data_IF_799335129949
#
_entry.id   IF_799335129949
#
_cell.length_a   1.000
_cell.length_b   1.000
_cell.length_c   1.000
_cell.angle_alpha   90.00
_cell.angle_beta   90.00
_cell.angle_gamma   90.00
#
_symmetry.space_group_name_H-M   'P 1'
#
loop_
_entity.id
_entity.type
_entity.pdbx_description
1 polymer ?
#
# COMPACT_ATOMS: atom_id res chain seq x y z
N UNK A 1 8.78 -17.09 -44.70
CA UNK A 1 8.42 -18.00 -43.72
C UNK A 1 9.28 -17.88 -42.59
N UNK A 2 9.77 -17.85 -41.69
CA UNK A 2 10.61 -18.76 -40.61
C UNK A 2 9.66 -17.93 -38.94
N UNK A 3 9.21 -19.02 -38.30
CA UNK A 3 8.33 -19.19 -37.21
C UNK A 3 9.84 -19.01 -36.24
N UNK A 4 10.11 -17.94 -35.48
CA UNK A 4 10.78 -17.91 -35.00
C UNK A 4 9.58 -18.27 -33.46
N UNK A 5 9.29 -18.77 -33.19
CA UNK A 5 8.93 -19.90 -31.88
C UNK A 5 9.28 -18.93 -30.58
N UNK A 6 9.27 -17.88 -30.07
CA UNK A 6 9.68 -17.45 -28.75
C UNK A 6 9.06 -18.49 -28.22
N UNK A 7 10.79 -18.66 -27.27
CA UNK A 7 10.14 -20.17 -26.22
C UNK A 7 9.83 -18.79 -25.13
N UNK A 8 8.51 -18.92 -24.73
CA UNK A 8 8.62 -18.39 -23.65
C UNK A 8 9.63 -18.46 -22.51
N UNK A 9 9.77 -18.04 -21.04
CA UNK A 9 11.30 -18.19 -20.29
C UNK A 9 10.31 -19.42 -18.98
N UNK A 10 9.90 -20.22 -19.59
CA UNK A 10 9.56 -21.21 -18.61
C UNK A 10 10.50 -21.26 -17.24
N UNK A 11 11.48 -21.03 -17.45
CA UNK A 11 12.50 -21.31 -16.53
C UNK A 11 12.25 -20.01 -15.20
N UNK A 12 11.49 -19.15 -15.49
CA UNK A 12 11.76 -18.17 -14.31
C UNK A 12 10.56 -18.54 -13.29
N UNK A 13 9.59 -19.33 -13.82
CA UNK A 13 8.72 -19.93 -12.98
C UNK A 13 9.17 -21.21 -12.37
N UNK A 14 10.09 -21.73 -12.72
CA UNK A 14 10.91 -23.05 -12.07
C UNK A 14 12.04 -22.70 -11.11
N UNK A 15 12.10 -21.25 -10.72
CA UNK A 15 13.40 -20.71 -9.60
C UNK A 15 12.13 -20.32 -8.12
N UNK A 16 10.67 -20.47 -8.44
CA UNK A 16 9.70 -20.86 -7.20
C UNK A 16 10.45 -21.61 -6.69
N UNK A 17 11.34 -20.76 -5.57
CA UNK A 17 12.43 -21.61 -3.98
C UNK A 17 11.41 -22.85 -3.34
N UNK A 18 12.15 -23.70 -3.63
CA UNK A 18 12.12 -24.65 -2.25
C UNK A 18 11.70 -24.34 -1.06
N UNK A 19 10.33 -23.78 -0.83
CA UNK A 19 9.65 -22.72 -0.02
C UNK A 19 10.06 -23.55 1.59
N UNK A 20 10.72 -23.14 2.15
CA UNK A 20 11.29 -23.20 3.46
C UNK A 20 9.65 -23.00 4.69
N UNK A 21 9.35 -24.07 4.83
CA UNK A 21 8.33 -24.40 5.72
C UNK A 21 8.55 -23.57 7.14
N UNK A 22 10.00 -24.14 7.34
CA UNK A 22 10.39 -23.67 8.52
C UNK A 22 10.71 -22.27 8.56
N UNK A 23 10.93 -22.36 8.03
CA UNK A 23 11.32 -20.53 8.07
C UNK A 23 9.78 -19.94 7.96
N UNK A 24 9.24 -20.08 7.75
CA UNK A 24 7.92 -19.02 6.91
C UNK A 24 7.39 -19.59 8.59
N UNK A 25 7.11 -20.55 9.28
CA UNK A 25 6.42 -20.94 10.76
C UNK A 25 7.12 -20.43 11.52
N UNK A 26 8.82 -20.37 11.70
CA UNK A 26 9.65 -19.79 12.34
C UNK A 26 9.08 -18.52 12.48
N UNK A 27 9.44 -17.54 11.28
CA UNK A 27 8.83 -16.09 11.10
C UNK A 27 7.73 -15.05 11.70
N UNK A 28 6.63 -16.11 11.36
CA UNK A 28 5.49 -16.24 11.85
C UNK A 28 5.15 -16.17 13.06
N UNK A 29 5.95 -17.08 13.93
CA UNK A 29 5.75 -16.97 15.39
C UNK A 29 6.47 -15.75 15.87
N UNK A 30 7.78 -15.69 15.42
CA UNK A 30 8.04 -14.62 16.13
C UNK A 30 7.66 -13.13 15.87
N UNK A 31 7.17 -12.85 15.11
CA UNK A 31 6.03 -12.21 14.53
C UNK A 31 4.84 -11.69 15.49
N UNK A 32 4.05 -12.98 15.72
CA UNK A 32 3.41 -13.27 16.64
C UNK A 32 3.31 -13.45 17.95
N UNK A 33 4.93 -13.63 18.52
CA UNK A 33 5.32 -13.36 19.49
C UNK A 33 5.28 -12.14 19.87
N UNK A 34 6.13 -10.98 19.01
CA UNK A 34 6.66 -10.56 19.64
C UNK A 34 5.34 -9.26 19.38
N UNK A 35 4.17 -9.14 18.91
CA UNK A 35 3.15 -8.70 18.60
C UNK A 35 1.82 -8.93 20.08
N UNK A 36 2.36 -9.89 20.45
CA UNK A 36 1.58 -10.29 21.53
C UNK A 36 2.08 -9.60 22.93
N UNK A 37 3.63 -10.09 22.75
CA UNK A 37 4.30 -8.96 23.86
C UNK A 37 3.86 -7.16 23.71
N UNK A 38 3.71 -7.06 22.33
CA UNK A 38 3.19 -5.62 22.27
C UNK A 38 2.02 -5.28 22.79
N UNK A 39 0.96 -5.80 21.97
CA UNK A 39 -0.78 -6.24 22.30
C UNK A 39 -0.64 -5.75 24.18
N UNK A 40 -0.38 -6.65 24.72
CA UNK A 40 -0.61 -6.83 26.30
C UNK A 40 0.29 -5.70 26.87
N UNK A 41 1.13 -5.19 26.38
CA UNK A 41 1.62 -3.62 27.32
C UNK A 41 1.33 -2.16 26.57
N UNK A 42 0.26 -2.65 25.30
CA UNK A 42 -0.29 -1.44 24.48
C UNK A 42 -1.29 -1.05 25.19
N UNK A 43 -1.60 0.42 25.58
CA UNK A 43 -2.78 0.60 25.80
C UNK A 43 -3.51 1.63 25.04
N UNK A 44 -4.81 1.27 24.57
CA UNK A 44 -5.46 1.41 23.68
C UNK A 44 -5.74 2.94 23.86
N UNK A 45 -5.63 3.41 22.60
CA UNK A 45 -5.43 4.76 22.00
C UNK A 45 -7.08 5.31 21.68
N UNK A 46 -7.09 6.13 22.19
CA UNK A 46 -8.28 7.25 22.12
C UNK A 46 -9.30 6.48 20.24
N UNK A 47 -8.55 6.59 19.29
CA UNK A 47 -9.51 6.34 18.15
C UNK A 47 -9.48 4.88 17.87
N UNK A 48 -9.03 3.41 18.72
CA UNK A 48 -9.06 2.60 18.72
C UNK A 48 -10.42 2.22 19.65
N UNK A 49 -10.49 2.90 20.80
CA UNK A 49 -11.76 2.90 21.64
C UNK A 49 -13.11 3.56 20.88
N UNK A 50 -13.08 4.81 20.45
CA UNK A 50 -13.85 5.22 19.29
C UNK A 50 -14.61 4.14 18.69
N UNK A 51 -13.53 3.45 17.95
CA UNK A 51 -13.84 2.22 16.61
C UNK A 51 -14.50 1.35 17.55
N UNK A 52 -14.20 0.86 18.34
CA UNK A 52 -14.61 0.23 19.33
C UNK A 52 -16.48 0.08 20.01
N UNK A 53 -16.65 1.55 20.55
CA UNK A 53 -17.55 1.70 21.24
C UNK A 53 -18.56 1.86 19.84
N UNK A 54 -18.16 2.93 18.94
CA UNK A 54 -19.41 3.06 17.34
C UNK A 54 -19.99 1.27 17.18
N UNK A 55 -18.83 0.38 17.49
CA UNK A 55 -19.18 -0.64 16.72
C UNK A 55 -20.39 -1.72 17.81
N UNK A 56 -19.84 -1.48 19.04
CA UNK A 56 -20.41 -2.46 20.39
C UNK A 56 -21.63 -1.58 20.64
N UNK A 57 -21.84 0.10 20.49
CA UNK A 57 -23.08 0.32 20.67
C UNK A 57 -24.13 0.45 20.01
N UNK A 58 -23.79 0.05 18.89
CA UNK A 58 -24.88 -0.08 17.71
C UNK A 58 -25.86 -1.50 17.60
N UNK A 59 -26.91 -1.14 17.79
CA UNK A 59 -27.71 -1.87 17.87
C UNK A 59 -28.13 -3.00 16.46
N UNK A 60 -27.87 -2.83 15.78
CA UNK A 60 -27.96 -3.30 13.85
C UNK A 60 -26.99 -2.71 12.94
N UNK A 61 -26.53 -3.42 12.66
CA UNK A 61 -25.78 -3.49 11.14
C UNK A 61 -26.16 -2.19 10.34
N UNK A 62 -27.38 -1.91 10.20
CA UNK A 62 -27.95 -0.52 9.72
C UNK A 62 -27.41 0.79 11.13
N UNK A 63 -28.13 0.37 11.79
CA UNK A 63 -27.16 1.15 13.08
C UNK A 63 -26.12 1.63 12.96
N UNK A 64 -25.24 0.69 12.98
CA UNK A 64 -23.71 0.80 12.78
C UNK A 64 -23.36 1.48 11.63
N UNK A 65 -23.90 1.32 10.56
CA UNK A 65 -23.42 2.35 9.41
C UNK A 65 -24.22 4.12 9.43
N UNK A 66 -25.15 4.12 10.68
CA UNK A 66 -25.50 5.20 10.87
C UNK A 66 -25.00 6.17 11.32
N UNK A 67 -24.15 5.67 12.85
CA UNK A 67 -23.23 6.00 13.75
C UNK A 67 -22.15 6.14 13.06
N UNK A 68 -21.75 5.48 11.56
CA UNK A 68 -20.11 6.26 11.39
C UNK A 68 -20.06 6.93 10.33
N UNK A 69 -21.36 7.62 10.17
CA UNK A 69 -21.53 8.29 9.20
C UNK A 69 -20.57 9.82 9.23
N UNK A 70 -20.49 9.90 10.57
CA UNK A 70 -19.72 10.92 11.27
C UNK A 70 -17.98 11.30 11.07
N UNK A 71 -18.03 9.24 11.24
CA UNK A 71 -16.23 9.15 11.17
C UNK A 71 -15.68 9.60 9.75
N UNK A 72 -16.00 9.08 9.06
CA UNK A 72 -15.18 9.34 7.80
C UNK A 72 -14.40 8.61 6.84
N UNK A 73 -14.69 7.29 7.56
CA UNK A 73 -14.14 6.34 6.83
C UNK A 73 -14.82 5.28 6.54
N UNK A 74 -14.90 4.46 5.51
CA UNK A 74 -15.37 2.74 5.16
C UNK A 74 -15.28 1.87 6.32
N UNK A 75 -16.55 1.27 6.35
CA UNK A 75 -16.76 0.45 7.50
C UNK A 75 -16.75 -0.91 7.36
N UNK A 76 -15.57 -1.45 6.98
CA UNK A 76 -15.48 -2.93 6.69
C UNK A 76 -14.77 -3.10 8.45
N UNK A 77 -13.69 -2.36 8.41
CA UNK A 77 -13.21 -2.48 10.01
C UNK A 77 -14.04 -2.75 10.84
N UNK A 78 -14.77 -1.65 10.91
CA UNK A 78 -16.26 -1.25 12.17
C UNK A 78 -17.02 -2.57 12.05
N UNK A 79 -17.65 -3.37 10.84
CA UNK A 79 -18.36 -4.74 10.41
C UNK A 79 -17.22 -6.02 11.30
N UNK A 80 -16.76 -5.97 11.45
CA UNK A 80 -15.45 -6.83 11.87
C UNK A 80 -15.62 -6.97 13.52
N UNK A 81 -15.44 -5.27 13.69
CA UNK A 81 -15.93 -5.21 15.75
C UNK A 81 -16.89 -5.37 15.73
N UNK A 82 -18.44 -5.24 15.07
CA UNK A 82 -19.96 -5.18 15.29
C UNK A 82 -19.92 -6.91 15.86
N UNK A 83 -19.28 -7.64 15.07
CA UNK A 83 -19.79 -9.40 14.99
C UNK A 83 -18.93 -9.84 16.30
N UNK A 84 -17.67 -8.93 16.27
CA UNK A 84 -16.81 -9.56 18.06
C UNK A 84 -17.63 -9.17 19.14
N UNK A 85 -18.49 -7.80 19.13
CA UNK A 85 -18.61 -7.01 20.29
C UNK A 85 -20.02 -7.73 20.40
N UNK A 86 -20.99 -9.10 19.98
CA UNK A 86 -21.95 -9.57 20.30
C UNK A 86 -21.33 -10.78 21.06
N UNK A 87 -20.12 -11.17 21.01
CA UNK A 87 -19.75 -12.09 22.01
C UNK A 87 -19.20 -11.37 23.48
N UNK A 88 -18.78 -9.81 23.76
CA UNK A 88 -17.76 -9.38 24.61
C UNK A 88 -18.24 -7.91 24.25
N UNK A 89 -17.89 -7.61 25.62
CA UNK A 89 -18.00 -5.79 25.85
C UNK A 89 -16.42 -5.50 25.95
N UNK A 90 -15.55 -6.15 25.73
CA UNK A 90 -14.39 -6.30 26.58
C UNK A 90 -13.72 -5.71 25.33
N UNK A 91 -13.23 -4.62 25.00
CA UNK A 91 -12.50 -4.19 23.85
C UNK A 91 -10.75 -4.87 23.39
N UNK A 92 -10.35 -5.87 24.47
CA UNK A 92 -8.97 -6.07 24.15
C UNK A 92 -9.45 -7.44 23.36
N UNK A 93 -10.84 -8.02 22.62
CA UNK A 93 -10.65 -9.08 21.43
C UNK A 93 -10.29 -8.31 20.51
N UNK A 94 -10.82 -7.00 19.96
CA UNK A 94 -9.82 -6.09 19.01
C UNK A 94 -8.40 -6.61 18.60
N UNK A 95 -7.36 -6.23 19.99
CA UNK A 95 -6.58 -6.07 19.83
C UNK A 95 -6.07 -7.39 19.57
N UNK A 96 -6.70 -8.61 19.61
CA UNK A 96 -6.23 -10.18 19.03
C UNK A 96 -6.83 -10.11 17.81
N UNK A 97 -7.82 -9.15 17.28
CA UNK A 97 -8.64 -9.80 16.08
C UNK A 97 -7.34 -8.93 15.15
N UNK A 98 -7.31 -7.90 15.89
CA UNK A 98 -5.96 -7.34 14.42
C UNK A 98 -4.86 -8.15 14.77
N UNK A 99 -4.32 -8.57 15.73
CA UNK A 99 -3.05 -9.22 15.28
C UNK A 99 -3.22 -10.59 14.50
N UNK A 100 -4.64 -10.81 15.10
CA UNK A 100 -4.44 -12.18 13.91
C UNK A 100 -4.49 -11.85 12.22
N UNK A 101 -4.94 -10.79 12.08
CA UNK A 101 -4.85 -10.23 10.72
C UNK A 101 -3.73 -9.77 10.56
N UNK A 102 -2.96 -9.07 11.17
CA UNK A 102 -1.31 -8.70 10.97
C UNK A 102 -0.66 -10.24 11.09
N UNK A 103 -0.65 -11.07 11.96
CA UNK A 103 -0.37 -12.17 11.67
C UNK A 103 -0.30 -13.16 9.99
N UNK A 104 -1.98 -12.85 9.61
CA UNK A 104 -2.13 -13.50 8.76
C UNK A 104 -1.21 -12.98 7.38
N UNK A 105 -1.17 -11.49 7.29
CA UNK A 105 -0.76 -10.29 6.34
C UNK A 105 0.83 -11.25 6.17
N UNK A 106 1.72 -11.32 7.23
CA UNK A 106 2.87 -11.69 7.67
C UNK A 106 3.47 -12.59 7.38
N UNK A 107 2.03 -13.77 7.38
CA UNK A 107 2.15 -15.53 6.63
C UNK A 107 2.14 -15.38 4.77
N UNK A 108 0.55 -14.98 4.73
CA UNK A 108 0.87 -14.71 2.76
C UNK A 108 2.44 -13.61 2.68
N UNK A 109 2.85 -12.42 3.42
CA UNK A 109 4.04 -12.06 2.99
C UNK A 109 5.66 -12.96 2.67
N UNK A 110 5.71 -13.39 4.12
CA UNK A 110 6.87 -14.66 4.14
C UNK A 110 6.68 -15.26 3.17
N UNK A 111 5.49 -16.46 3.08
CA UNK A 111 5.46 -17.26 1.84
C UNK A 111 5.30 -16.97 0.89
N UNK A 112 4.53 -15.86 0.51
CA UNK A 112 4.57 -16.09 -1.44
C UNK A 112 5.05 -14.87 -2.11
N UNK A 113 6.14 -13.82 -0.88
CA UNK A 113 6.60 -12.61 -1.81
C UNK A 113 8.08 -12.94 -2.48
N UNK A 114 8.75 -12.54 -2.98
CA UNK A 114 9.88 -12.49 -4.21
C UNK A 114 11.29 -12.03 -3.46
N UNK A 115 11.19 -11.42 -2.06
CA UNK A 115 12.08 -11.44 -1.05
C UNK A 115 12.89 -12.29 -0.45
N UNK A 116 14.32 -11.63 -0.27
CA UNK A 116 15.14 -12.83 0.18
C UNK A 116 14.45 -13.00 1.91
N UNK A 117 15.36 -13.95 2.38
CA UNK A 117 15.00 -14.32 3.96
C UNK A 117 15.08 -12.79 4.88
N UNK A 118 16.23 -12.25 4.29
CA UNK A 118 17.06 -11.06 5.32
C UNK A 118 16.06 -10.03 4.87
N UNK A 119 15.31 -9.65 3.96
CA UNK A 119 14.61 -8.91 3.42
C UNK A 119 13.10 -9.10 4.11
N UNK A 120 12.44 -10.24 3.81
CA UNK A 120 11.69 -10.66 4.93
C UNK A 120 11.80 -10.34 6.11
N UNK A 121 12.37 -10.98 7.06
CA UNK A 121 12.67 -10.56 8.04
C UNK A 121 12.78 -8.88 8.55
N UNK A 122 13.50 -8.02 8.47
CA UNK A 122 13.45 -6.88 8.11
C UNK A 122 11.85 -6.10 7.64
N UNK A 123 11.54 -6.30 6.74
CA UNK A 123 10.24 -5.71 6.93
C UNK A 123 9.02 -6.22 7.01
N UNK A 124 8.78 -7.07 7.85
CA UNK A 124 8.37 -8.19 8.33
C UNK A 124 8.29 -7.71 10.23
N UNK A 125 9.20 -7.24 10.94
CA UNK A 125 9.45 -6.97 11.78
C UNK A 125 9.53 -5.35 12.16
N UNK A 126 9.66 -4.28 10.57
CA UNK A 126 10.04 -3.42 10.80
C UNK A 126 8.85 -2.41 11.53
N UNK A 127 9.53 -1.16 11.53
CA UNK A 127 8.40 -0.09 12.25
C UNK A 127 7.08 -0.38 11.80
N UNK A 128 6.71 -0.09 10.41
CA UNK A 128 4.94 -0.02 9.95
C UNK A 128 4.61 -1.62 10.16
N UNK A 129 5.28 -2.54 10.06
CA UNK A 129 4.37 -3.77 10.25
C UNK A 129 3.97 -4.52 11.49
N UNK A 130 5.32 -4.29 12.20
CA UNK A 130 5.03 -4.89 13.83
C UNK A 130 4.54 -3.66 14.71
N UNK A 131 4.59 -2.36 14.60
CA UNK A 131 4.16 -1.42 15.11
C UNK A 131 2.60 -0.93 14.54
N UNK A 132 2.78 0.18 13.57
CA UNK A 132 1.58 0.57 13.34
C UNK A 132 0.78 -0.50 12.90
N UNK A 133 0.81 -1.34 11.79
CA UNK A 133 -0.03 -2.32 11.74
C UNK A 133 -0.34 -3.68 12.42
N UNK A 134 0.47 -3.82 13.12
CA UNK A 134 0.73 -5.18 14.22
C UNK A 134 0.39 -4.55 15.28
N UNK A 135 0.60 -3.91 16.02
CA UNK A 135 0.07 -3.63 17.96
C UNK A 135 -1.31 -2.58 17.60
N UNK A 136 -1.29 -1.20 17.26
CA UNK A 136 -2.38 -0.06 16.90
C UNK A 136 -3.61 -0.60 15.71
N UNK A 137 -4.47 -1.00 16.94
CA UNK A 137 -5.72 -1.68 16.43
C UNK A 137 -6.54 -0.98 15.76
N UNK A 138 -6.20 -0.60 14.19
CA UNK A 138 -6.45 0.41 13.43
C UNK A 138 -7.47 -0.75 11.77
N UNK A 139 -7.73 -0.05 11.29
CA UNK A 139 -8.55 -0.60 9.64
C UNK A 139 -6.85 -0.71 8.71
N UNK A 140 -6.18 -0.28 9.19
CA UNK A 140 -4.73 -0.32 8.00
C UNK A 140 -4.61 -1.50 7.48
N UNK A 141 -4.53 -2.37 8.81
CA UNK A 141 -3.89 -4.11 8.79
C UNK A 141 -5.04 -4.66 7.88
N UNK A 142 -6.31 -3.86 7.48
CA UNK A 142 -7.03 -4.89 6.12
C UNK A 142 -6.46 -4.71 5.17
N UNK A 143 -5.90 -3.65 4.98
CA UNK A 143 -4.99 -2.75 3.62
C UNK A 143 -4.02 -3.31 3.02
N UNK A 144 -2.94 -3.59 4.33
CA UNK A 144 -2.04 -4.40 4.30
C UNK A 144 -1.91 -5.95 4.00
N UNK A 145 -2.93 -6.41 4.38
CA UNK A 145 -3.39 -7.91 4.19
C UNK A 145 -3.94 -7.70 2.84
N UNK A 146 -4.78 -7.25 2.32
CA UNK A 146 -5.51 -7.62 1.19
C UNK A 146 -4.68 -6.67 -0.51
N UNK A 147 -3.12 -6.08 -0.03
CA UNK A 147 -2.43 -5.52 -0.76
C UNK A 147 -1.05 -6.75 -1.60
N UNK A 148 -1.27 -7.32 0.33
CA UNK A 148 -0.45 -8.89 -0.11
C UNK A 148 -1.25 -9.75 -0.75
N UNK A 149 -2.80 -10.04 -0.18
CA UNK A 149 -3.11 -10.94 -1.02
C UNK A 149 -3.56 -10.83 -3.02
N UNK A 150 -3.28 -9.22 -3.03
CA UNK A 150 -3.77 -9.05 -4.74
C UNK A 150 -2.06 -9.55 -5.63
N UNK A 151 -1.12 -8.99 -4.17
CA UNK A 151 0.30 -9.10 -4.84
C UNK A 151 0.51 -11.23 -5.49
N UNK A 152 0.13 -11.63 -4.28
CA UNK A 152 -0.54 -13.30 -4.50
C UNK A 152 -0.85 -13.47 -5.69
N UNK A 153 -2.45 -13.04 -5.83
CA UNK A 153 -2.98 -13.24 -6.44
C UNK A 153 -2.86 -12.55 -7.85
N UNK A 154 -1.67 -12.14 -8.42
CA UNK A 154 -1.21 -10.69 -9.33
C UNK A 154 -0.67 -12.43 -10.16
N UNK A 155 -0.18 -13.46 -9.94
CA UNK A 155 0.31 -14.32 -10.96
C UNK A 155 -0.65 -15.45 -11.74
N UNK A 156 -2.10 -14.99 -10.88
CA UNK A 156 -3.07 -15.94 -11.37
C UNK A 156 -4.17 -14.67 -12.40
N UNK A 157 -3.66 -13.94 -12.65
CA UNK A 157 -4.78 -12.83 -13.35
C UNK A 157 -4.60 -13.33 -14.92
N UNK A 158 -3.97 -14.01 -15.42
CA UNK A 158 -4.15 -15.29 -17.18
C UNK A 158 -5.09 -16.53 -16.35
N UNK A 159 -5.94 -16.06 -15.31
CA UNK A 159 -7.19 -17.29 -14.97
C UNK A 159 -8.26 -16.58 -14.86
N UNK A 160 -8.24 -15.70 -14.35
CA UNK A 160 -9.61 -14.71 -13.79
C UNK A 160 -9.30 -13.20 -13.03
N UNK A 161 -9.96 -12.35 -13.15
CA UNK A 161 -9.97 -10.84 -12.85
C UNK A 161 -10.58 -11.14 -11.30
N UNK A 162 -11.59 -12.01 -11.31
CA UNK A 162 -12.73 -12.05 -10.06
C UNK A 162 -12.04 -11.97 -8.76
N UNK A 163 -11.12 -12.89 -8.46
CA UNK A 163 -10.67 -12.30 -7.53
C UNK A 163 -9.76 -11.52 -6.61
N UNK A 164 -8.99 -10.73 -8.14
CA UNK A 164 -8.73 -9.63 -7.85
C UNK A 164 -9.47 -8.38 -7.48
N UNK A 165 -10.46 -8.34 -8.66
CA UNK A 165 -11.50 -7.46 -8.07
C UNK A 165 -11.98 -7.36 -7.04
N UNK A 166 -12.19 -8.78 -5.79
CA UNK A 166 -12.99 -9.39 -4.86
C UNK A 166 -11.44 -8.77 -3.87
N UNK A 167 -10.48 -8.56 -4.01
CA UNK A 167 -9.30 -7.64 -3.13
C UNK A 167 -9.72 -6.48 -3.25
N UNK A 168 -10.07 -5.76 -4.50
CA UNK A 168 -9.97 -4.55 -4.58
C UNK A 168 -10.76 -3.74 -4.24
N UNK A 169 -12.52 -4.87 -4.26
CA UNK A 169 -13.57 -4.21 -3.20
C UNK A 169 -13.55 -4.20 -2.20
N UNK A 170 -12.71 -4.99 -1.58
CA UNK A 170 -12.77 -5.06 0.06
C UNK A 170 -11.26 -3.85 0.27
N UNK A 171 -10.72 -3.63 -0.66
CA UNK A 171 -9.17 -2.70 -0.34
C UNK A 171 -10.31 -0.91 -0.33
N UNK A 172 -10.97 -0.83 -1.27
CA UNK A 172 -11.84 0.44 -1.30
C UNK A 172 -12.59 0.55 -0.28
N UNK A 173 -12.92 -0.72 1.03
CA UNK A 173 -13.76 -0.57 2.18
C UNK A 173 -12.47 -0.25 3.12
N UNK A 174 -11.40 -0.35 2.93
CA UNK A 174 -11.06 -0.23 4.01
C UNK A 174 -10.81 1.13 4.82
N UNK A 175 -10.09 1.79 4.29
CA UNK A 175 -9.71 2.98 4.45
C UNK A 175 -9.36 4.18 3.05
N UNK A 176 -9.42 5.21 3.10
CA UNK A 176 -9.29 5.81 1.88
C UNK A 176 -8.04 6.06 1.12
N UNK A 177 -6.76 5.57 1.63
CA UNK A 177 -6.04 5.39 1.10
C UNK A 177 -6.04 4.00 0.36
N UNK A 178 -6.27 2.91 0.92
CA UNK A 178 -6.91 1.70 0.55
C UNK A 178 -7.60 2.25 -0.87
N UNK A 179 -8.51 3.09 -0.75
CA UNK A 179 -9.30 3.03 -2.01
C UNK A 179 -8.41 3.76 -3.39
N UNK A 180 -7.62 4.89 -3.02
CA UNK A 180 -6.77 5.51 -4.07
C UNK A 180 -5.40 4.10 -4.07
N UNK A 181 -5.19 3.16 -3.77
CA UNK A 181 -3.72 2.31 -3.76
C UNK A 181 -4.91 1.06 -4.63
N UNK A 182 -6.57 0.81 -4.69
CA UNK A 182 -7.23 0.13 -5.50
C UNK A 182 -7.49 0.85 -6.45
N UNK A 183 -7.71 1.85 -7.01
CA UNK A 183 -7.56 2.57 -8.23
C UNK A 183 -6.34 2.66 -9.25
N UNK A 184 -5.56 2.67 -8.49
CA UNK A 184 -3.70 2.24 -8.98
C UNK A 184 -3.56 0.99 -9.68
N UNK A 185 -3.69 -0.11 -8.44
CA UNK A 185 -3.35 -1.37 -8.90
C UNK A 185 -5.06 -1.86 -10.28
N UNK A 186 -5.96 -1.39 -10.04
CA UNK A 186 -7.04 -1.45 -11.27
C UNK A 186 -6.22 -1.00 -12.54
N UNK A 187 -5.68 0.27 -12.44
CA UNK A 187 -4.92 0.62 -13.63
C UNK A 187 -4.09 0.04 -14.17
N UNK A 188 -3.36 -0.73 -12.94
CA UNK A 188 -2.20 -1.33 -13.45
C UNK A 188 -2.58 -2.43 -14.25
N UNK A 189 -3.78 -3.66 -13.69
CA UNK A 189 -4.29 -4.42 -14.40
C UNK A 189 -4.85 -4.27 -16.10
N UNK A 190 -5.27 -3.13 -15.85
CA UNK A 190 -5.93 -2.66 -17.57
C UNK A 190 -4.62 -2.28 -18.16
N UNK A 191 -3.47 -1.28 -17.53
CA UNK A 191 -2.54 -1.59 -18.28
C UNK A 191 -1.74 -2.16 -18.81
N UNK A 192 -1.52 -3.65 -17.76
CA UNK A 192 -0.67 -4.79 -18.25
C UNK A 192 -1.44 -5.62 -19.46
N UNK A 193 -2.72 -5.36 -19.28
CA UNK A 193 -3.39 -5.63 -20.62
C UNK A 193 -3.39 -5.16 -21.86
N UNK A 194 -3.08 -3.72 -21.94
CA UNK A 194 -2.58 -3.03 -22.96
C UNK A 194 -1.41 -3.48 -23.26
N UNK A 195 -0.45 -3.15 -22.51
CA UNK A 195 0.92 -2.85 -22.74
C UNK A 195 1.59 -4.91 -23.39
N UNK A 196 1.30 -5.42 -22.39
CA UNK A 196 1.57 -7.13 -22.35
C UNK A 196 1.15 -8.34 -23.25
N UNK A 197 -0.21 -7.93 -23.26
CA UNK A 197 -1.10 -8.40 -23.95
C UNK A 197 -2.07 -8.69 -25.22
N UNK A 198 -2.76 -8.89 -25.85
CA UNK A 198 -3.24 -8.52 -26.86
C UNK A 198 -4.99 -9.01 -26.69
N UNK A 199 -5.45 -7.38 -26.43
CA UNK A 199 -6.73 -7.06 -25.83
C UNK A 199 -7.70 -7.45 -26.42
N UNK A 200 -7.70 -7.82 -27.66
CA UNK A 200 -8.36 -8.27 -28.93
C UNK A 200 -9.14 -9.59 -27.90
N UNK A 201 -8.17 -10.34 -28.20
CA UNK A 201 -8.34 -11.77 -27.81
C UNK A 201 -8.98 -11.67 -26.32
N UNK A 202 -8.34 -10.95 -25.48
CA UNK A 202 -8.72 -11.09 -24.12
C UNK A 202 -10.62 -10.95 -23.78
N UNK A 203 -10.57 -9.96 -24.50
CA UNK A 203 -11.50 -8.77 -24.22
C UNK A 203 -12.76 -10.56 -25.08
N UNK A 204 -12.49 -10.97 -26.44
CA UNK A 204 -13.33 -11.63 -26.53
C UNK A 204 -13.64 -13.01 -25.91
N UNK A 205 -12.13 -13.52 -25.27
CA UNK A 205 -12.50 -14.57 -24.74
C UNK A 205 -13.06 -14.86 -23.14
N UNK A 206 -13.01 -13.44 -22.67
CA UNK A 206 -12.92 -13.65 -21.17
C UNK A 206 -14.02 -11.70 -20.99
N UNK A 207 -14.86 -11.61 -21.98
CA UNK A 207 -16.02 -10.86 -21.61
C UNK A 207 -16.42 -11.12 -20.63
N UNK A 208 -16.72 -12.17 -19.67
CA UNK A 208 -17.82 -12.23 -18.94
C UNK A 208 -17.12 -12.11 -17.57
N UNK A 209 -16.08 -12.89 -17.72
CA UNK A 209 -15.04 -12.30 -16.34
C UNK A 209 -14.38 -10.96 -15.90
N UNK A 210 -14.36 -10.31 -17.04
CA UNK A 210 -13.96 -8.69 -17.02
C UNK A 210 -15.51 -7.69 -16.78
N UNK A 211 -16.30 -8.27 -17.08
CA UNK A 211 -17.25 -7.69 -16.67
C UNK A 211 -18.17 -7.47 -15.69
N UNK A 212 -18.10 -9.22 -14.88
CA UNK A 212 -18.38 -9.16 -13.50
C UNK A 212 -17.05 -8.50 -12.70
N UNK A 213 -15.67 -8.29 -12.99
CA UNK A 213 -14.50 -7.96 -12.24
C UNK A 213 -15.24 -6.62 -12.27
N UNK A 214 -15.37 -5.97 -13.21
CA UNK A 214 -15.69 -3.84 -13.10
C UNK A 214 -16.65 -4.23 -12.10
N UNK A 215 -18.25 -4.64 -12.56
CA UNK A 215 -18.96 -4.39 -11.89
C UNK A 215 -18.67 -4.73 -10.36
N UNK A 216 -17.46 -5.98 -10.03
CA UNK A 216 -17.44 -5.78 -8.02
C UNK A 216 -16.66 -4.82 -7.91
N UNK A 217 -15.57 -3.86 -8.47
CA UNK A 217 -15.08 -2.93 -8.45
C UNK A 217 -15.42 -1.82 -8.38
N UNK A 218 -16.66 -1.55 -9.40
CA UNK A 218 -17.80 -0.53 -9.37
C UNK A 218 -18.71 -0.44 -7.60
N UNK A 219 -18.67 -1.70 -7.57
CA UNK A 219 -19.92 -1.80 -6.52
C UNK A 219 -18.84 -1.57 -5.17
N UNK A 220 -17.44 -1.65 -4.73
CA UNK A 220 -16.34 -1.77 -3.46
C UNK A 220 -16.43 -0.10 -3.81
N UNK A 221 -16.03 0.36 -5.20
CA UNK A 221 -15.72 2.15 -5.03
C UNK A 221 -16.88 2.77 -4.95
N UNK A 222 -18.37 2.23 -4.96
CA UNK A 222 -19.52 3.37 -4.66
C UNK A 222 -19.98 3.42 -3.41
N UNK A 223 -19.48 2.32 -2.88
CA UNK A 223 -20.03 1.68 -1.30
C UNK A 223 -19.08 2.76 -0.28
N UNK A 224 -17.91 2.51 -0.98
CA UNK A 224 -16.60 3.34 -0.53
C UNK A 224 -17.05 4.51 -0.16
N UNK A 225 -17.69 5.03 -1.22
CA UNK A 225 -17.40 6.67 -1.77
C UNK A 225 -18.77 6.91 -0.92
N UNK A 226 -19.59 6.41 -0.49
CA UNK A 226 -21.29 6.40 0.12
C UNK A 226 -20.92 6.52 1.59
N UNK A 227 -19.93 5.99 1.78
CA UNK A 227 -19.65 5.74 3.16
C UNK A 227 -18.46 7.10 3.61
N UNK A 228 -17.24 7.51 2.96
CA UNK A 228 -16.08 8.54 3.74
C UNK A 228 -17.04 9.94 3.39
N UNK A 229 -17.61 10.30 2.10
CA UNK A 229 -18.28 11.48 2.21
C UNK A 229 -19.59 12.01 3.98
N UNK A 230 -18.68 12.56 4.15
CA UNK A 230 -19.77 12.73 5.38
C UNK A 230 -20.78 13.91 5.40
N UNK A 231 -21.94 14.08 6.14
CA UNK A 231 -22.73 14.56 5.89
C UNK A 231 -22.85 16.29 6.28
N UNK A 232 -23.12 17.13 5.48
CA UNK A 232 -23.14 18.72 5.45
C UNK A 232 -23.03 19.40 7.13
N UNK A 233 -23.42 18.69 7.93
CA UNK A 233 -23.33 19.33 9.08
C UNK A 233 -22.09 18.88 10.17
N UNK A 234 -21.53 17.80 9.17
CA UNK A 234 -20.01 18.14 9.75
C UNK A 234 -18.98 18.58 9.33
N UNK A 235 -18.62 18.82 11.06
CA UNK A 235 -16.82 19.71 11.23
C UNK A 235 -16.15 19.02 11.72
N UNK A 236 -15.34 18.83 11.47
CA UNK A 236 -13.79 19.07 12.31
C UNK A 236 -12.62 20.79 12.74
N UNK A 237 -12.48 20.53 13.59
CA UNK A 237 -11.63 21.78 14.10
C UNK A 237 -12.65 23.53 13.36
N UNK A 238 -14.12 23.16 13.64
CA UNK A 238 -14.82 24.71 13.27
C UNK A 238 -14.94 24.74 12.30
N UNK A 239 -13.81 24.12 10.97
CA UNK A 239 -14.33 23.92 9.75
C UNK A 239 -14.96 22.87 9.36
N UNK A 240 -16.13 23.15 8.12
CA UNK A 240 -17.05 22.20 7.10
C UNK A 240 -15.27 21.22 6.65
N UNK A 241 -15.90 20.02 7.46
CA UNK A 241 -14.90 19.19 6.75
C UNK A 241 -15.12 18.58 5.24
N UNK A 242 -15.98 19.31 4.59
CA UNK A 242 -16.25 19.33 2.98
C UNK A 242 -15.07 20.07 2.39
N UNK A 243 -14.64 19.48 1.62
CA UNK A 243 -13.84 20.33 0.47
C UNK A 243 -12.30 19.80 -0.01
N UNK A 244 -11.65 20.67 -0.95
CA UNK A 244 -10.50 20.26 -1.60
C UNK A 244 -9.83 21.20 -1.18
N UNK A 245 -8.21 21.69 -0.87
CA UNK A 245 -7.75 22.57 -1.10
C UNK A 245 -6.66 22.37 -1.86
N UNK A 246 -7.26 23.62 -3.26
CA UNK A 246 -6.56 23.40 -4.37
C UNK A 246 -5.56 24.89 -4.04
N UNK A 247 -5.32 25.83 -3.74
CA UNK A 247 -4.46 26.69 -3.25
C UNK A 247 -3.51 26.61 -3.33
N UNK A 248 -2.13 27.01 -3.58
CA UNK A 248 -0.81 26.29 -3.71
C UNK A 248 0.15 27.03 -2.38
N UNK A 249 0.24 26.26 -1.35
CA UNK A 249 1.12 26.52 -0.13
C UNK A 249 2.13 26.25 -0.35
N UNK A 250 3.11 26.38 -0.10
CA UNK A 250 4.80 26.27 -0.41
C UNK A 250 5.02 25.10 0.89
N UNK A 251 4.84 25.64 2.14
CA UNK A 251 4.63 24.54 3.50
C UNK A 251 4.28 23.68 3.29
N UNK A 252 2.86 23.47 3.39
CA UNK A 252 1.82 22.19 3.25
C UNK A 252 2.86 21.60 1.77
N UNK A 253 2.89 21.85 0.65
CA UNK A 253 3.75 21.04 -0.37
C UNK A 253 5.38 20.39 -0.03
N UNK A 254 6.10 21.18 1.08
CA UNK A 254 7.03 20.40 1.49
C UNK A 254 6.74 19.38 2.67
N UNK A 255 5.99 20.09 3.87
CA UNK A 255 4.95 19.02 4.55
C UNK A 255 4.89 17.63 3.62
N UNK A 256 3.94 17.72 2.17
CA UNK A 256 3.46 16.60 1.62
C UNK A 256 4.79 15.72 1.10
N UNK A 257 5.90 16.51 1.04
CA UNK A 257 7.01 15.77 0.30
C UNK A 257 7.58 15.03 0.80
N UNK A 258 7.66 15.80 2.39
CA UNK A 258 8.24 15.07 3.29
C UNK A 258 7.67 13.70 3.41
N UNK A 259 6.41 13.57 3.64
CA UNK A 259 5.94 12.28 3.84
C UNK A 259 6.89 11.08 3.38
N UNK A 260 7.07 11.26 2.01
CA UNK A 260 8.26 10.24 1.60
C UNK A 260 9.16 9.94 2.10
N UNK A 261 9.89 10.88 3.22
CA UNK A 261 10.61 10.93 3.76
C UNK A 261 9.95 9.80 5.24
N UNK A 262 9.54 10.47 6.01
CA UNK A 262 9.11 9.86 7.21
C UNK A 262 8.36 8.57 6.39
N UNK A 263 7.83 8.19 5.77
CA UNK A 263 7.33 6.43 5.35
C UNK A 263 8.77 5.64 4.79
N UNK A 264 9.61 6.00 4.31
CA UNK A 264 10.48 5.12 3.43
C UNK A 264 11.61 4.95 4.57
N UNK A 265 12.13 6.07 5.46
CA UNK A 265 12.93 6.20 6.48
C UNK A 265 12.52 6.21 7.63
N UNK A 266 11.73 5.68 8.16
CA UNK A 266 10.67 6.22 10.02
C UNK A 266 11.89 5.69 10.74
N UNK A 267 12.73 7.14 10.92
CA UNK A 267 13.98 7.05 11.91
C UNK A 267 13.64 8.07 12.96
N UNK A 268 12.62 7.38 13.75
CA UNK A 268 12.44 7.73 15.02
C UNK A 268 13.34 8.54 16.15
N UNK A 269 12.71 9.66 16.57
CA UNK A 269 13.89 10.47 17.41
C UNK A 269 13.46 10.07 19.01
N UNK A 270 14.76 9.14 19.15
CA UNK A 270 15.40 8.87 20.47
C UNK A 270 15.54 9.63 21.77
N UNK A 271 14.63 9.72 23.28
CA UNK A 271 15.10 10.55 23.68
C UNK A 271 14.63 11.68 23.95
N UNK A 272 13.80 12.18 22.84
CA UNK A 272 12.85 13.91 22.81
C UNK A 272 11.64 13.78 23.07
N UNK A 273 10.87 13.81 24.47
CA UNK A 273 9.49 14.30 24.33
C UNK A 273 9.47 15.76 24.18
N UNK A 274 8.90 15.78 22.64
CA UNK A 274 8.58 17.26 21.97
C UNK A 274 7.57 18.03 22.77
N UNK A 275 6.96 17.17 23.71
CA UNK A 275 5.96 17.96 24.43
C UNK A 275 4.70 18.11 23.14
N UNK A 276 4.96 17.84 22.40
CA UNK A 276 4.07 18.28 21.05
C UNK A 276 3.79 17.05 20.29
N UNK A 277 4.19 16.12 19.93
CA UNK A 277 4.13 14.65 19.53
C UNK A 277 4.94 13.49 20.24
N UNK A 278 4.70 12.97 20.52
CA UNK A 278 5.23 11.33 21.04
C UNK A 278 6.09 10.73 19.94
N UNK A 279 7.20 10.30 20.82
CA UNK A 279 8.78 10.10 20.13
C UNK A 279 8.63 9.11 18.60
N UNK A 280 7.53 8.11 19.05
CA UNK A 280 6.80 6.90 18.06
C UNK A 280 6.14 7.85 16.60
N UNK A 281 5.83 9.22 16.49
CA UNK A 281 5.20 9.80 15.49
C UNK A 281 6.29 10.93 14.99
N UNK A 282 7.65 11.10 15.74
CA UNK A 282 8.64 11.81 15.45
C UNK A 282 9.36 11.03 14.29
N UNK A 283 10.54 12.16 13.27
CA UNK A 283 11.30 11.49 12.47
C UNK A 283 12.87 12.34 12.46
N UNK A 284 13.85 12.36 12.75
CA UNK A 284 14.58 12.53 12.90
C UNK A 284 15.28 13.58 11.76
N UNK A 285 15.53 12.51 10.84
CA UNK A 285 15.80 13.50 9.28
C UNK A 285 15.07 15.05 9.05
N UNK A 286 13.53 15.00 9.79
CA UNK A 286 12.16 15.88 9.35
C UNK A 286 12.48 17.37 10.56
N UNK A 287 13.02 16.57 12.03
CA UNK A 287 13.36 17.22 13.05
C UNK A 287 14.64 18.06 12.71
N UNK A 288 15.55 17.61 11.98
CA UNK A 288 17.00 18.21 12.05
C UNK A 288 16.66 19.37 11.19
N UNK A 289 15.94 19.12 9.88
CA UNK A 289 15.80 20.08 8.61
C UNK A 289 14.75 19.04 7.84
N UNK A 290 13.69 20.29 7.60
CA UNK A 290 12.76 19.85 7.00
C UNK A 290 12.96 19.83 5.15
N UNK A 291 13.57 20.74 4.40
CA UNK A 291 14.02 20.92 3.50
C UNK A 291 15.36 19.72 3.11
N UNK A 292 16.46 19.41 3.63
CA UNK A 292 17.14 18.49 3.74
C UNK A 292 16.31 17.38 3.41
N UNK A 293 15.20 16.70 4.33
CA UNK A 293 14.43 15.48 4.41
C UNK A 293 13.64 15.88 2.98
N UNK A 294 12.73 17.26 2.46
CA UNK A 294 12.61 17.06 1.30
C UNK A 294 13.03 16.46 -0.19
N UNK A 295 14.43 17.12 0.21
CA UNK A 295 15.52 16.97 -1.14
C UNK A 295 15.59 15.20 -0.91
N UNK A 296 16.16 14.85 -0.09
CA UNK A 296 16.40 13.24 0.42
C UNK A 296 14.48 12.46 -0.44
N UNK A 297 13.28 13.14 0.47
CA UNK A 297 12.08 12.19 -0.59
C UNK A 297 12.52 12.21 -2.16
N UNK A 298 12.46 13.83 -2.58
CA UNK A 298 12.32 13.73 -4.03
C UNK A 298 13.26 12.85 -4.49
N UNK A 299 14.60 12.35 -3.87
CA UNK A 299 15.66 11.42 -4.21
C UNK A 299 15.43 10.37 -4.19
N UNK A 300 14.69 10.05 -3.22
CA UNK A 300 13.83 8.59 -3.07
C UNK A 300 12.68 8.45 -3.96
N UNK A 301 11.95 9.17 -3.89
CA UNK A 301 11.08 9.24 -5.15
C UNK A 301 11.89 8.74 -6.70
N UNK A 302 12.40 9.71 -7.16
CA UNK A 302 13.11 9.71 -8.29
C UNK A 302 14.11 8.05 -8.39
N UNK A 303 14.96 7.98 -7.35
CA UNK A 303 15.44 6.47 -7.56
C UNK A 303 14.45 5.65 -7.23
N UNK A 304 13.75 5.21 -7.06
CA UNK A 304 12.30 4.60 -6.97
C UNK A 304 11.99 4.65 -8.24
N UNK A 305 11.38 5.65 -9.21
CA UNK A 305 10.93 5.59 -10.64
C UNK A 305 12.19 5.43 -10.95
N UNK A 306 13.53 5.68 -11.45
CA UNK A 306 14.30 5.18 -11.99
C UNK A 306 14.62 3.51 -12.02
N UNK A 307 14.62 2.97 -10.67
CA UNK A 307 14.89 1.83 -10.24
C UNK A 307 13.49 0.43 -11.42
N UNK A 308 12.13 1.58 -11.81
CA UNK A 308 11.09 0.54 -12.62
C UNK A 308 10.83 1.49 -13.95
N UNK A 309 11.84 2.58 -14.12
CA UNK A 309 11.65 2.81 -15.70
C UNK A 309 12.14 1.73 -16.61
N UNK A 310 12.07 0.65 -16.50
CA UNK A 310 12.28 -0.52 -17.73
C UNK A 310 11.37 -1.09 -17.35
N UNK A 311 10.39 -1.25 -16.67
CA UNK A 311 9.40 -2.18 -15.99
C UNK A 311 8.00 -1.04 -16.05
N UNK A 312 7.40 -0.68 -17.37
CA UNK A 312 6.34 0.68 -17.78
C UNK A 312 4.85 0.49 -17.00
N UNK A 313 4.87 -1.23 -16.78
CA UNK A 313 3.39 -1.35 -15.49
C UNK A 313 3.96 -1.06 -14.41
N UNK A 314 5.30 -1.63 -13.98
CA UNK A 314 5.43 -1.07 -12.50
C UNK A 314 5.45 0.39 -11.94
N UNK A 315 6.32 1.03 -13.43
CA UNK A 315 6.52 2.32 -13.04
C UNK A 315 5.08 3.25 -12.92
N UNK A 316 3.92 2.74 -13.78
CA UNK A 316 2.53 3.26 -13.85
C UNK A 316 1.71 3.02 -12.12
N UNK A 317 2.24 2.36 -11.98
CA UNK A 317 1.77 1.65 -10.82
C UNK A 317 2.19 1.93 -9.63
N UNK A 318 3.71 2.38 -9.65
CA UNK A 318 4.49 3.24 -8.54
C UNK A 318 4.13 4.93 -8.57
N UNK A 319 3.75 5.18 -9.82
CA UNK A 319 3.99 6.73 -9.93
C UNK A 319 1.84 7.08 -9.82
N UNK A 320 1.14 6.41 -10.06
CA UNK A 320 -0.12 6.55 -9.76
C UNK A 320 -0.46 6.56 -8.41
N UNK A 321 -0.06 5.14 -7.76
CA UNK A 321 -0.32 4.94 -6.06
C UNK A 321 0.67 6.03 -5.01
N UNK A 322 1.50 6.35 -5.29
CA UNK A 322 2.92 7.36 -4.99
C UNK A 322 1.81 9.40 -5.14
N UNK A 323 1.70 9.27 -6.17
CA UNK A 323 0.99 10.55 -6.55
C UNK A 323 -0.29 10.83 -6.46
N UNK A 324 -1.18 9.56 -6.54
CA UNK A 324 -2.78 9.57 -5.71
C UNK A 324 -2.80 9.90 -4.37
N UNK A 325 -1.81 9.19 -3.50
CA UNK A 325 -1.49 9.54 -2.00
C UNK A 325 -1.11 10.93 -1.73
N UNK A 326 0.07 11.07 -2.12
CA UNK A 326 0.15 12.47 -2.30
C UNK A 326 -0.47 13.68 -2.48
N UNK A 327 -1.18 13.50 -3.56
CA UNK A 327 -2.23 14.55 -3.78
C UNK A 327 -3.21 14.51 -2.88
N UNK A 328 -3.82 13.41 -1.82
CA UNK A 328 -4.69 13.62 -1.00
C UNK A 328 -3.93 14.00 0.25
N UNK A 329 -2.84 13.80 0.55
CA UNK A 329 -2.13 13.80 1.75
C UNK A 329 -2.12 15.41 1.60
N UNK A 330 -1.42 16.38 0.38
CA UNK A 330 -1.85 17.91 0.23
C UNK A 330 -3.23 18.49 0.29
N UNK A 331 -3.85 17.75 -0.40
CA UNK A 331 -5.80 18.68 -0.50
C UNK A 331 -6.35 18.48 0.21
N UNK A 332 -6.41 17.38 1.32
CA UNK A 332 -6.81 16.93 2.23
C UNK A 332 -6.71 16.65 3.58
N UNK A 333 -5.53 16.21 3.99
CA UNK A 333 -5.21 15.39 4.96
C UNK A 333 -3.63 14.71 5.26
N UNK A 334 -2.68 15.61 6.23
CA UNK A 334 -1.58 15.64 6.16
C UNK A 334 -1.28 14.12 6.69
N UNK A 335 -1.95 14.38 7.88
CA UNK A 335 -2.05 12.97 8.52
C UNK A 335 -0.64 12.17 9.43
N UNK A 336 -0.85 11.69 9.99
CA UNK A 336 0.33 10.88 11.21
C UNK A 336 0.92 10.15 10.50
N UNK A 337 2.22 9.61 10.84
CA UNK A 337 3.21 8.41 10.19
C UNK A 337 2.07 7.23 9.97
N UNK A 338 1.67 6.90 10.80
CA UNK A 338 1.03 5.82 9.93
C UNK A 338 -0.12 5.88 8.49
N UNK A 339 -0.09 7.05 8.47
CA UNK A 339 -1.15 7.30 7.04
C UNK A 339 0.20 7.00 5.87
N UNK A 340 1.31 8.00 6.21
CA UNK A 340 2.40 8.11 5.53
C UNK A 340 3.01 6.32 5.03
N UNK A 341 2.61 5.67 5.87
CA UNK A 341 3.19 4.43 5.85
C UNK A 341 2.20 3.77 4.78
N UNK A 342 1.26 4.17 4.09
CA UNK A 342 0.90 3.86 2.78
C UNK A 342 1.84 3.92 1.40
N UNK A 343 2.72 5.03 1.42
CA UNK A 343 3.59 5.24 0.72
C UNK A 343 4.79 3.93 0.81
N UNK A 344 5.19 3.46 1.91
CA UNK A 344 5.83 2.48 1.97
C UNK A 344 5.46 0.83 1.88
N UNK A 345 4.01 0.85 2.02
CA UNK A 345 3.24 -0.57 1.24
C UNK A 345 3.22 -0.53 0.38
N UNK A 346 2.83 0.60 -0.29
CA UNK A 346 2.55 1.13 -2.07
C UNK A 346 3.45 0.54 -2.80
N UNK A 347 5.21 0.70 -2.14
CA UNK A 347 6.79 0.68 -2.87
C UNK A 347 6.49 -1.10 -2.62
N UNK A 348 6.51 -1.40 -1.22
CA UNK A 348 6.62 -2.67 -1.40
C UNK A 348 5.99 -3.65 -2.45
N UNK A 349 4.94 -3.01 -2.77
CA UNK A 349 3.95 -3.84 -3.69
C UNK A 349 4.14 -3.72 -5.25
N UNK A 350 5.14 -2.52 -5.30
CA UNK A 350 5.57 -2.62 -6.62
C UNK A 350 6.80 -2.96 -6.73
N UNK A 351 7.98 -3.15 -5.39
CA UNK A 351 9.11 -4.28 -5.60
C UNK A 351 8.76 -5.57 -5.88
N UNK A 352 7.24 -6.17 -5.16
CA UNK A 352 7.20 -7.63 -4.94
C UNK A 352 6.31 -7.84 -6.68
N UNK A 353 5.79 -7.29 -7.61
CA UNK A 353 5.15 -6.69 -8.62
C UNK A 353 5.89 -7.52 -9.50
N UNK A 354 7.17 -6.33 -9.70
CA UNK A 354 8.20 -6.09 -10.60
C UNK A 354 9.31 -7.62 -10.43
N UNK A 355 9.02 -8.16 -9.97
CA UNK A 355 9.64 -9.72 -10.57
C UNK A 355 8.64 -10.14 -11.26
N UNK A 356 7.51 -10.03 -11.56
CA UNK A 356 6.54 -10.55 -12.34
C UNK A 356 6.62 -9.74 -14.30
N UNK A 357 7.36 -9.16 -14.37
CA UNK A 357 7.89 -8.11 -15.35
C UNK A 357 9.46 -8.16 -15.84
N UNK A 358 9.47 -8.41 -17.34
CA UNK A 358 10.41 -8.56 -17.43
C UNK A 358 11.14 -6.83 -18.07
N UNK A 359 12.43 -6.88 -18.39
CA UNK A 359 13.31 -5.58 -18.38
C UNK A 359 12.51 -5.40 -20.22
N UNK A 360 12.28 -3.86 -20.37
CA UNK A 360 12.40 -3.71 -21.54
C UNK A 360 12.74 -1.94 -22.10
N UNK A 361 13.26 -1.89 -23.09
CA UNK A 361 13.64 -0.60 -23.41
C UNK A 361 12.06 0.22 -24.14
N UNK A 362 11.32 0.09 -24.19
CA UNK A 362 10.12 0.90 -24.61
C UNK A 362 9.78 2.23 -24.33
N UNK A 363 10.10 1.78 -23.37
CA UNK A 363 9.92 3.90 -22.03
C UNK A 363 10.99 4.40 -22.76
N UNK A 364 12.04 3.94 -22.72
CA UNK A 364 13.47 4.96 -23.27
C UNK A 364 13.23 5.04 -24.25
N UNK A 365 13.17 4.06 -25.33
CA UNK A 365 13.23 5.11 -26.88
C UNK A 365 12.20 5.64 -26.67
N UNK A 366 10.82 5.46 -26.26
CA UNK A 366 9.81 6.73 -26.81
C UNK A 366 10.12 7.71 -26.32
N UNK A 367 10.72 8.01 -24.77
CA UNK A 367 11.55 9.28 -24.55
C UNK A 367 12.45 9.94 -25.20
N UNK A 368 13.58 9.06 -25.60
CA UNK A 368 14.16 9.33 -26.43
C UNK A 368 13.71 9.99 -28.05
N UNK A 369 12.47 9.67 -28.43
CA UNK A 369 12.21 9.60 -29.63
C UNK A 369 11.58 11.29 -29.58
N UNK A 370 11.21 11.80 -28.60
CA UNK A 370 10.67 13.05 -28.34
C UNK A 370 11.17 13.70 -27.39
N UNK A 371 12.10 13.59 -26.70
CA UNK A 371 13.24 14.45 -25.98
C UNK A 371 14.26 14.26 -26.67
N UNK A 372 14.81 14.86 -27.80
CA UNK A 372 16.04 14.75 -28.74
C UNK A 372 16.85 15.82 -27.86
N UNK A 373 16.70 16.75 -26.95
CA UNK A 373 17.65 17.44 -26.39
C UNK A 373 18.39 16.65 -24.92
N UNK A 374 17.66 15.40 -24.97
CA UNK A 374 18.07 14.94 -23.89
C UNK A 374 18.54 13.14 -24.20
N UNK A 375 19.07 13.16 -25.63
CA UNK A 375 19.09 12.10 -26.24
C UNK A 375 20.66 11.07 -25.41
N UNK A 376 21.59 12.20 -24.80
CA UNK A 376 22.76 11.90 -24.52
C UNK A 376 22.70 11.35 -22.50
N UNK A 377 21.63 12.01 -21.96
CA UNK A 377 21.49 11.58 -20.59
C UNK A 377 20.44 10.73 -20.57
N UNK A 378 19.81 10.61 -21.80
CA UNK A 378 19.16 9.61 -21.78
C UNK A 378 19.56 7.61 -22.21
N UNK A 379 20.93 8.07 -22.66
CA UNK A 379 21.39 7.14 -23.11
C UNK A 379 22.38 6.35 -21.91
N UNK A 380 22.53 7.40 -21.84
CA UNK A 380 23.22 7.12 -20.27
C UNK A 380 22.76 6.63 -19.09
N UNK A 381 21.16 6.92 -18.84
CA UNK A 381 20.49 6.14 -17.87
C UNK A 381 20.39 4.63 -18.44
N UNK A 382 19.58 4.18 -19.52
CA UNK A 382 19.96 3.24 -20.39
C UNK A 382 21.12 2.34 -20.00
N UNK A 383 22.07 2.81 -19.90
CA UNK A 383 23.44 2.10 -19.76
C UNK A 383 23.12 1.89 -18.04
N UNK A 384 23.07 2.68 -16.84
CA UNK A 384 23.21 2.72 -15.94
C UNK A 384 22.45 1.74 -15.39
N UNK A 385 20.88 1.85 -15.88
CA UNK A 385 20.34 1.14 -14.99
C UNK A 385 20.39 -0.65 -15.85
N UNK A 386 20.96 -0.67 -16.92
CA UNK A 386 21.28 -2.26 -17.48
C UNK A 386 22.30 -2.57 -16.35
N UNK A 387 23.16 -1.83 -16.00
CA UNK A 387 24.25 -2.22 -15.23
C UNK A 387 24.11 -2.55 -14.00
N UNK A 388 23.11 -1.36 -13.17
CA UNK A 388 23.23 -1.57 -11.40
C UNK A 388 22.07 -1.65 -11.62
N UNK A 389 20.76 -1.75 -11.87
CA UNK A 389 19.55 -2.23 -11.52
C UNK A 389 19.52 -3.25 -10.51
N UNK A 390 20.03 -4.29 -10.61
CA UNK A 390 19.83 -5.46 -9.96
C UNK A 390 20.57 -4.93 -8.66
N UNK A 391 21.62 -4.69 -8.36
CA UNK A 391 22.52 -4.20 -7.46
C UNK A 391 21.57 -3.21 -6.92
N UNK A 392 21.35 -2.35 -7.49
CA UNK A 392 20.54 -1.03 -6.60
C UNK A 392 18.91 -1.50 -5.80
N UNK A 393 18.19 -2.44 -6.46
CA UNK A 393 17.08 -3.01 -6.06
C UNK A 393 17.71 -3.76 -4.77
N UNK A 394 18.88 -4.77 -4.74
CA UNK A 394 19.22 -5.41 -3.33
C UNK A 394 19.68 -4.14 -2.30
N UNK A 395 20.17 -3.02 -2.85
CA UNK A 395 20.41 -2.40 -1.87
C UNK A 395 19.64 -1.84 -0.89
N UNK A 396 18.80 -1.06 -2.15
CA UNK A 396 17.36 -0.56 -1.58
C UNK A 396 16.51 -1.42 -0.89
N UNK A 397 15.89 -2.60 -1.51
CA UNK A 397 15.72 -3.34 -0.45
C UNK A 397 16.21 -3.92 0.66
N UNK A 398 17.32 -3.55 1.18
CA UNK A 398 18.07 -3.31 2.77
C UNK A 398 18.11 -2.52 3.00
N UNK A 399 18.24 -1.20 2.81
CA UNK A 399 18.34 0.23 3.08
C UNK A 399 16.33 0.75 3.77
N UNK A 400 15.40 0.40 3.17
CA UNK A 400 14.00 0.25 3.45
C UNK A 400 13.69 -0.53 3.87
#
# INVERSE_FOLDING_TARGET
MSNTTSEKPDNILSLAHKRDDFFTITSVIVFLSLGLIGILNHEMHFDELQAWMIARDSSSINNLFQNLKYEGHPGLWHLGLYFLSRFTDNPVVMQFYHLLIATTGVYIFVKYSPFNRQQKIFLSLGYFSLYEYGILSRSYVLGLLLIYCFCTLYTHRDKSFIPLSLCLLLLCNTHIHGFIIAISLLITLVFDTIFYREISDIITRKKLDITISLMIFLLGAYTSLKQVIPPSDSYFDFVPVSGLRFNFVLSDFIETLVTITRAYLPLQQFGVETGVAPFWETNALVSLNIYVAAIIAISLFIFSAVLFIRQPVVLLMYLMGTLGILSFIYTKYIGNLRHHGHLYIMLIACLWISHYYSETDTLLNLIQRYFLIFSKQIINLEQFTKKYRKFLYKLFCTLI
#
